data_IF_623286536447
#
_entry.id   IF_623286536447
#
_cell.length_a   1.000
_cell.length_b   1.000
_cell.length_c   1.000
_cell.angle_alpha   90.00
_cell.angle_beta   90.00
_cell.angle_gamma   90.00
#
_symmetry.space_group_name_H-M   'P 1'
#
loop_
_entity.id
_entity.type
_entity.pdbx_description
1 polymer ?
#
# COMPACT_ATOMS: atom_id res chain seq x y z
N UNK A 1 -10.42 25.56 20.66
CA UNK A 1 -11.43 24.74 21.10
C UNK A 1 -11.85 24.62 19.24
N UNK A 2 -11.52 23.43 18.59
CA UNK A 2 -10.37 22.42 18.96
C UNK A 2 -8.79 22.41 18.21
N UNK A 3 -7.71 22.42 19.18
CA UNK A 3 -6.56 22.42 18.76
C UNK A 3 -6.90 20.80 17.69
N UNK A 4 -7.07 20.22 16.71
CA UNK A 4 -7.00 19.23 16.39
C UNK A 4 -5.70 18.84 15.29
N UNK A 5 -4.86 17.73 16.73
CA UNK A 5 -3.52 18.03 16.45
C UNK A 5 -3.28 16.98 15.46
N UNK A 6 -2.98 17.80 14.45
CA UNK A 6 -2.58 17.06 12.62
C UNK A 6 -1.25 16.62 13.25
N UNK A 7 -0.83 16.00 14.18
CA UNK A 7 0.76 15.53 14.81
C UNK A 7 1.26 14.96 13.53
N UNK A 8 0.51 14.54 12.35
CA UNK A 8 0.98 13.43 10.96
C UNK A 8 1.27 14.83 9.58
N UNK A 9 0.96 15.75 10.01
CA UNK A 9 1.31 16.46 8.70
C UNK A 9 2.39 17.24 8.75
N UNK A 10 3.04 17.43 10.22
CA UNK A 10 4.65 17.81 10.44
C UNK A 10 5.50 17.03 11.14
N UNK A 11 4.91 15.77 10.70
CA UNK A 11 6.15 14.58 10.83
C UNK A 11 7.22 14.96 9.65
N UNK A 12 8.30 14.35 9.90
CA UNK A 12 9.11 14.41 8.57
C UNK A 12 8.84 13.05 7.39
N UNK A 13 8.73 12.76 6.56
CA UNK A 13 8.46 12.33 5.65
C UNK A 13 9.32 10.97 5.65
N UNK A 14 9.94 10.98 5.82
CA UNK A 14 11.12 10.04 5.97
C UNK A 14 10.79 9.16 7.10
N UNK A 15 10.43 9.64 8.43
CA UNK A 15 9.77 8.97 9.11
C UNK A 15 8.44 8.08 9.15
N UNK A 16 6.95 9.25 8.81
CA UNK A 16 5.93 8.34 8.15
C UNK A 16 6.51 7.40 6.89
N UNK A 17 7.47 6.94 6.00
CA UNK A 17 7.53 6.04 4.77
C UNK A 17 8.30 4.81 6.04
N UNK A 18 8.98 5.16 6.87
CA UNK A 18 9.24 3.99 7.92
C UNK A 18 8.53 2.98 8.32
N UNK A 19 7.13 4.44 9.10
CA UNK A 19 6.21 3.54 9.33
C UNK A 19 5.10 2.87 8.88
N UNK A 20 5.13 3.60 7.67
CA UNK A 20 4.24 3.08 6.14
C UNK A 20 5.00 1.72 5.67
N UNK A 21 6.28 1.80 5.74
CA UNK A 21 7.23 -0.01 5.20
C UNK A 21 6.81 -0.83 5.87
N UNK A 22 6.73 -0.15 7.52
CA UNK A 22 6.08 -1.46 8.48
C UNK A 22 5.21 -1.95 8.18
N UNK A 23 4.32 -1.19 8.33
CA UNK A 23 2.93 -1.47 7.66
C UNK A 23 2.49 -2.42 7.07
N UNK A 24 3.17 -2.04 5.86
CA UNK A 24 3.13 -2.58 4.19
C UNK A 24 3.77 -4.29 4.13
N UNK A 25 4.69 -4.18 4.94
CA UNK A 25 5.16 -5.92 5.46
C UNK A 25 4.15 -6.69 6.45
N UNK A 26 3.58 -5.65 6.92
CA UNK A 26 3.04 -6.65 8.29
C UNK A 26 1.59 -6.74 8.11
N UNK A 27 1.05 -6.55 6.98
CA UNK A 27 -0.13 -6.50 6.70
C UNK A 27 -0.94 -7.82 6.16
N UNK A 28 -2.06 -8.09 6.47
CA UNK A 28 -2.71 -9.24 5.90
C UNK A 28 -3.29 -9.40 4.85
N UNK A 29 -3.83 -8.57 4.62
CA UNK A 29 -4.70 -8.35 3.21
C UNK A 29 -4.55 -6.58 2.84
N UNK A 30 -5.01 -6.37 1.59
CA UNK A 30 -4.61 -4.74 0.82
C UNK A 30 -5.69 -3.90 1.89
N UNK A 31 -6.67 -4.42 2.50
CA UNK A 31 -7.97 -3.21 3.14
C UNK A 31 -7.15 -2.90 4.12
N UNK A 32 -6.44 -3.94 4.74
CA UNK A 32 -5.38 -3.39 6.50
C UNK A 32 -4.25 -2.02 5.70
N UNK A 33 -3.49 -2.12 4.66
CA UNK A 33 -3.26 -1.40 4.23
C UNK A 33 -3.80 0.54 4.39
N UNK A 34 -4.74 -0.30 2.75
CA UNK A 34 -5.92 1.02 2.54
C UNK A 34 -6.32 1.57 3.84
N UNK A 35 -6.70 1.10 4.73
CA UNK A 35 -7.53 1.46 5.75
C UNK A 35 -6.30 3.00 6.57
N UNK A 36 -5.07 2.49 7.06
CA UNK A 36 -4.42 3.53 6.95
C UNK A 36 -4.36 4.54 6.00
N UNK A 37 -4.25 4.67 4.99
CA UNK A 37 -4.06 5.80 3.86
C UNK A 37 -5.33 6.39 3.75
N UNK A 38 -6.35 5.92 4.13
CA UNK A 38 -7.44 6.80 4.38
C UNK A 38 -7.66 7.65 5.39
N UNK A 39 -6.79 7.34 6.78
CA UNK A 39 -6.95 8.39 7.84
C UNK A 39 -6.28 9.78 7.71
N UNK A 40 -5.10 10.08 7.11
CA UNK A 40 -4.66 11.41 6.31
C UNK A 40 -4.61 11.53 5.18
N UNK A 41 -4.11 12.74 4.86
CA UNK A 41 -3.79 13.16 3.46
C UNK A 41 -2.00 12.62 2.74
N UNK A 42 -0.68 12.88 4.36
CA UNK A 42 0.20 12.63 4.70
C UNK A 42 0.56 11.75 4.32
N UNK A 43 -0.24 10.21 5.12
CA UNK A 43 0.09 8.81 4.73
C UNK A 43 -0.73 8.37 3.63
N UNK A 44 -1.64 8.88 3.06
CA UNK A 44 -1.65 8.97 1.72
C UNK A 44 -1.30 9.23 0.48
N UNK A 45 -0.49 10.86 0.78
CA UNK A 45 0.72 11.10 -0.27
C UNK A 45 2.22 9.92 -0.54
N UNK A 46 2.32 9.39 0.99
CA UNK A 46 3.56 8.70 1.01
C UNK A 46 3.64 7.16 0.93
N UNK A 47 2.45 6.93 0.99
CA UNK A 47 1.96 5.46 0.53
C UNK A 47 2.50 4.90 -0.63
N UNK A 48 2.34 5.79 -1.47
CA UNK A 48 2.99 5.42 -3.26
C UNK A 48 4.25 5.76 -2.87
N UNK A 49 5.05 6.02 -2.02
CA UNK A 49 6.23 5.78 -2.38
C UNK A 49 6.92 4.55 -2.89
N UNK A 50 7.93 4.68 -3.66
CA UNK A 50 7.92 3.31 -4.13
C UNK A 50 8.78 2.40 -2.90
N UNK A 51 9.55 2.78 -2.31
CA UNK A 51 10.12 2.12 -0.61
C UNK A 51 8.92 1.51 0.09
N UNK A 52 7.90 2.29 0.14
CA UNK A 52 6.77 1.49 0.97
C UNK A 52 6.44 0.40 -0.06
N UNK A 53 5.73 0.95 -1.53
CA UNK A 53 5.00 -0.44 -2.09
C UNK A 53 6.05 -1.43 -2.48
N UNK A 54 7.41 -1.43 -2.61
CA UNK A 54 8.22 -2.57 -2.86
C UNK A 54 8.09 -3.42 -1.34
N UNK A 55 8.01 -2.70 -0.02
CA UNK A 55 7.99 -3.97 1.10
C UNK A 55 6.67 -4.40 1.45
N UNK A 56 5.57 -4.39 0.66
CA UNK A 56 4.36 -5.09 0.59
C UNK A 56 4.42 -6.74 1.40
N UNK A 57 3.72 -7.09 1.94
CA UNK A 57 3.94 -8.19 2.17
C UNK A 57 3.54 -9.40 1.49
N UNK A 58 3.75 -10.34 1.26
CA UNK A 58 3.18 -11.05 0.35
C UNK A 58 1.80 -11.74 0.73
N UNK A 59 1.38 -11.35 2.05
CA UNK A 59 0.01 -12.16 2.99
C UNK A 59 -0.76 -10.82 2.18
N UNK A 60 -0.03 -9.88 1.36
CA UNK A 60 -0.91 -8.87 0.78
C UNK A 60 -2.09 -9.50 -0.59
N UNK A 61 -1.26 -9.81 -0.64
CA UNK A 61 -1.58 -10.61 -2.52
C UNK A 61 -2.43 -11.74 -2.34
N UNK A 62 -2.04 -12.08 -1.50
CA UNK A 62 -3.00 -13.90 -1.03
C UNK A 62 -4.49 -14.37 -1.54
N UNK A 63 -5.02 -12.56 -2.02
CA UNK A 63 -6.23 -12.70 -2.32
C UNK A 63 -6.79 -13.31 -3.72
N UNK A 64 -7.94 -13.91 -3.94
CA UNK A 64 -8.34 -14.81 -4.88
C UNK A 64 -8.91 -13.38 -5.98
N UNK A 65 -7.84 -13.95 -7.12
CA UNK A 65 -7.77 -12.94 -8.64
C UNK A 65 -9.95 -12.38 -8.73
N UNK A 66 -10.70 -13.34 -8.57
CA UNK A 66 -12.14 -13.13 -8.53
C UNK A 66 -13.03 -12.08 -7.30
N UNK A 67 -12.05 -11.49 -6.78
CA UNK A 67 -12.60 -10.54 -5.96
C UNK A 67 -12.01 -9.54 -5.94
N UNK A 68 -11.05 -9.22 -6.49
CA UNK A 68 -10.23 -7.82 -6.79
C UNK A 68 -11.47 -6.49 -7.59
N UNK A 69 -11.03 -6.11 -6.82
CA UNK A 69 -11.81 -4.19 -7.16
C UNK A 69 -10.38 -3.86 -7.98
N UNK A 70 -10.59 -2.67 -9.10
CA UNK A 70 -9.99 -2.19 -9.71
C UNK A 70 -8.92 -1.19 -8.70
N UNK A 71 -9.24 -1.11 -7.76
CA UNK A 71 -8.42 0.03 -6.88
C UNK A 71 -7.24 -1.10 -6.34
N UNK A 72 -7.67 -2.38 -5.96
CA UNK A 72 -6.83 -3.69 -5.65
C UNK A 72 -5.75 -3.93 -6.77
N UNK A 73 -6.43 -4.03 -8.02
CA UNK A 73 -5.44 -4.13 -8.92
C UNK A 73 -4.14 -2.97 -9.70
N UNK A 74 -4.64 -1.63 -9.71
CA UNK A 74 -3.90 -0.38 -9.37
C UNK A 74 -3.21 -0.61 -9.09
N UNK A 75 -3.36 -0.94 -7.30
CA UNK A 75 -2.25 -0.89 -6.56
C UNK A 75 -1.01 -1.69 -6.64
N UNK A 76 -1.73 -3.68 -7.23
CA UNK A 76 -0.35 -4.18 -7.40
C UNK A 76 0.01 -3.47 -8.83
N UNK A 77 -0.34 -2.76 -9.82
CA UNK A 77 0.27 -2.75 -10.78
C UNK A 77 1.65 -1.75 -10.15
N UNK A 78 1.43 -0.64 -9.16
CA UNK A 78 1.90 0.38 -8.26
C UNK A 78 3.01 -0.45 -7.87
N UNK A 79 2.98 -1.21 -7.08
CA UNK A 79 3.61 -2.24 -6.43
C UNK A 79 4.76 -3.27 -7.29
N UNK A 80 4.00 -3.64 -8.48
CA UNK A 80 5.27 -4.24 -9.94
C UNK A 80 6.22 -3.05 -9.95
N UNK A 81 5.40 -1.82 -10.48
CA UNK A 81 6.89 -1.07 -10.58
C UNK A 81 7.68 -0.47 -9.78
N UNK A 82 7.15 -0.73 -8.53
CA UNK A 82 7.81 -0.08 -7.53
C UNK A 82 9.01 -1.05 -7.32
N UNK A 83 9.12 -2.27 -7.80
CA UNK A 83 9.79 -3.19 -7.88
C UNK A 83 9.63 -4.47 -6.92
N UNK A 84 8.59 -5.00 -6.67
CA UNK A 84 7.84 -5.85 -5.83
C UNK A 84 7.58 -6.86 -6.53
N UNK A 85 8.59 -8.34 -6.75
CA UNK A 85 8.50 -9.28 -7.11
C UNK A 85 7.19 -10.03 -7.25
N UNK A 86 6.51 -10.01 -5.79
CA UNK A 86 5.42 -10.90 -5.77
C UNK A 86 4.26 -10.31 -6.33
N UNK A 87 4.38 -8.91 -6.58
CA UNK A 87 3.12 -7.97 -6.94
C UNK A 87 2.99 -8.11 -8.31
N UNK A 88 4.40 -8.21 -9.27
CA UNK A 88 4.62 -8.66 -10.70
C UNK A 88 4.01 -9.84 -11.32
N UNK A 89 4.33 -10.90 -10.25
CA UNK A 89 3.90 -12.10 -10.49
C UNK A 89 1.94 -12.06 -10.30
N UNK A 90 1.30 -11.59 -9.50
CA UNK A 90 0.13 -11.50 -9.04
C UNK A 90 -0.58 -10.49 -10.29
N UNK A 91 0.08 -9.18 -10.83
CA UNK A 91 0.10 -8.58 -11.75
C UNK A 91 -0.09 -9.68 -13.19
N UNK A 92 0.60 -10.33 -13.42
CA UNK A 92 0.57 -11.21 -15.01
C UNK A 92 -0.39 -11.99 -14.73
N UNK A 93 -0.82 -12.38 -13.21
CA UNK A 93 -1.97 -13.75 -12.92
C UNK A 93 -3.21 -12.86 -13.30
N UNK A 94 -3.33 -11.51 -13.38
CA UNK A 94 -4.62 -10.64 -13.98
C UNK A 94 -4.46 -10.31 -15.19
N UNK A 95 -3.07 -10.04 -15.84
CA UNK A 95 -3.19 -9.66 -17.72
C UNK A 95 -3.61 -11.26 -18.40
N UNK A 96 -3.03 -12.14 -18.11
CA UNK A 96 -3.13 -13.56 -18.96
C UNK A 96 -4.50 -14.04 -18.87
N UNK A 97 -5.20 -14.06 -17.51
CA UNK A 97 -6.24 -14.83 -17.28
C UNK A 97 -7.71 -14.08 -16.61
N UNK A 98 -7.46 -12.87 -17.09
CA UNK A 98 -8.88 -12.38 -16.91
C UNK A 98 -9.53 -12.10 -18.08
#
# INVERSE_FOLDING_TARGET
>A
MPDEIHFFNDMPDDLVISILSEISSSAGCPADFMNVLMTCQTLKRLAVDPFVLSKASSKMFRTKVDKWSESACRFMTLCADAGNAEARSACFFLEVFA
#
